data_IF_603924138831
#
_entry.id   IF_603924138831
#
_cell.length_a   1.000
_cell.length_b   1.000
_cell.length_c   1.000
_cell.angle_alpha   90.00
_cell.angle_beta   90.00
_cell.angle_gamma   90.00
#
_symmetry.space_group_name_H-M   'P 1'
#
loop_
_entity.id
_entity.type
_entity.pdbx_description
1 polymer ?
#
# COMPACT_ATOMS: atom_id res chain seq x y z
N UNK A 1 14.75 19.31 8.80
CA UNK A 1 15.27 20.40 10.12
C UNK A 1 15.56 19.96 11.16
N UNK A 2 16.21 19.81 12.01
CA UNK A 2 16.23 19.83 12.94
C UNK A 2 15.45 20.55 14.29
N UNK A 3 15.49 21.98 14.31
CA UNK A 3 14.90 23.05 14.83
C UNK A 3 13.48 22.59 15.05
N UNK A 4 12.88 22.45 13.71
CA UNK A 4 11.62 22.19 13.18
C UNK A 4 10.69 20.63 13.73
N UNK A 5 11.66 19.94 14.34
CA UNK A 5 10.95 19.06 14.80
C UNK A 5 11.23 19.19 16.54
N UNK A 6 12.38 19.52 16.99
CA UNK A 6 12.27 20.07 18.47
C UNK A 6 11.23 20.84 18.97
N UNK A 7 11.25 21.30 17.90
CA UNK A 7 9.62 23.03 18.09
C UNK A 7 8.06 21.59 18.25
N UNK A 8 8.34 20.82 16.86
CA UNK A 8 6.84 20.24 17.30
C UNK A 8 6.84 19.03 18.11
N UNK A 9 8.06 18.39 19.12
CA UNK A 9 8.11 18.36 19.95
C UNK A 9 7.46 18.82 20.90
N UNK A 10 7.80 19.95 20.97
CA UNK A 10 7.79 21.33 22.43
C UNK A 10 5.88 21.15 22.60
N UNK A 11 5.69 21.63 21.22
CA UNK A 11 4.22 21.89 21.00
C UNK A 11 3.05 20.99 21.37
N UNK A 12 3.91 19.46 20.62
CA UNK A 12 3.06 17.74 21.37
C UNK A 12 3.01 17.50 22.16
N UNK A 13 3.79 17.51 22.98
CA UNK A 13 3.97 17.88 24.67
C UNK A 13 3.51 18.62 24.99
N UNK A 14 3.18 19.92 25.14
CA UNK A 14 2.35 20.71 25.73
C UNK A 14 0.78 20.21 25.05
N UNK A 15 0.31 19.75 24.01
CA UNK A 15 -0.65 19.50 23.67
C UNK A 15 -1.07 17.67 24.20
N UNK A 16 -0.45 17.28 24.16
CA UNK A 16 -0.91 15.86 25.17
C UNK A 16 -0.76 15.71 26.66
N UNK A 17 -0.27 16.58 27.50
CA UNK A 17 -0.51 17.19 28.59
C UNK A 17 -1.28 17.52 29.08
N UNK A 18 -2.05 18.62 27.99
CA UNK A 18 -3.67 19.10 28.22
C UNK A 18 -4.73 18.02 27.93
N UNK A 19 -4.79 16.79 26.99
CA UNK A 19 -5.63 16.11 26.43
C UNK A 19 -5.41 14.46 27.33
N UNK A 20 -4.06 14.27 27.93
CA UNK A 20 -3.85 12.98 28.79
C UNK A 20 -4.73 12.02 28.16
N UNK A 21 -4.06 10.92 26.94
CA UNK A 21 -4.81 10.34 25.97
C UNK A 21 -4.51 8.94 26.67
N UNK A 22 -5.07 7.98 26.81
CA UNK A 22 -4.93 6.95 27.54
C UNK A 22 -3.93 6.17 26.17
N UNK A 23 -3.78 6.32 25.33
CA UNK A 23 -3.32 5.83 24.27
C UNK A 23 -3.31 6.45 22.73
N UNK A 24 -2.09 6.39 22.16
CA UNK A 24 -1.66 6.89 20.94
C UNK A 24 -2.17 5.68 20.02
N UNK A 25 -2.80 5.73 18.94
CA UNK A 25 -2.83 4.97 17.97
C UNK A 25 -2.48 5.41 16.52
N UNK A 26 -1.54 5.36 15.85
CA UNK A 26 -1.12 5.31 14.52
C UNK A 26 -0.93 4.38 13.61
N UNK A 27 -0.88 5.12 12.08
CA UNK A 27 -1.35 4.08 11.07
C UNK A 27 0.64 5.12 10.29
N UNK A 28 1.66 3.83 10.11
CA UNK A 28 2.49 4.08 9.72
C UNK A 28 3.61 5.17 10.67
N UNK A 29 3.80 3.92 11.45
CA UNK A 29 5.14 4.48 12.41
C UNK A 29 6.65 4.90 12.64
N UNK A 30 6.67 4.84 11.57
CA UNK A 30 8.18 4.91 10.46
C UNK A 30 8.54 6.21 10.13
N UNK A 31 7.83 6.98 10.11
CA UNK A 31 7.11 8.32 9.44
C UNK A 31 7.96 9.23 10.19
N UNK A 32 9.02 10.77 10.11
CA UNK A 32 9.46 11.37 10.91
C UNK A 32 8.67 11.99 11.98
N UNK A 33 6.98 12.52 11.36
CA UNK A 33 6.02 12.87 12.21
C UNK A 33 5.51 11.66 13.36
N UNK A 34 5.05 10.60 13.11
CA UNK A 34 5.11 9.18 13.63
C UNK A 34 6.15 9.43 14.42
N UNK A 35 7.72 9.44 14.37
CA UNK A 35 8.44 9.35 15.39
C UNK A 35 8.79 10.18 16.21
N UNK A 36 8.21 10.96 15.98
CA UNK A 36 8.38 12.38 17.19
C UNK A 36 6.72 12.28 17.78
N UNK A 37 5.76 11.95 17.29
CA UNK A 37 4.64 11.23 18.61
C UNK A 37 5.18 9.87 19.23
N UNK A 38 6.23 9.42 19.01
CA UNK A 38 6.72 8.25 19.56
C UNK A 38 7.55 8.90 20.83
N UNK A 39 8.60 9.77 20.57
CA UNK A 39 9.57 10.15 21.76
C UNK A 39 8.73 10.99 22.61
N UNK A 40 8.14 11.68 22.36
CA UNK A 40 6.98 12.55 23.45
C UNK A 40 5.68 11.44 23.84
N UNK A 41 5.44 10.66 23.57
CA UNK A 41 4.62 10.02 24.20
C UNK A 41 4.99 8.71 24.95
N UNK A 42 6.55 8.22 25.07
CA UNK A 42 7.10 7.35 25.81
C UNK A 42 7.93 8.87 27.25
N UNK A 43 8.01 9.93 26.30
CA UNK A 43 8.19 10.84 27.40
C UNK A 43 7.25 11.02 28.85
N UNK A 44 5.90 11.39 27.94
CA UNK A 44 4.99 11.32 29.07
C UNK A 44 4.64 9.70 29.44
N UNK A 45 4.57 9.00 29.10
CA UNK A 45 4.61 7.79 29.56
C UNK A 45 2.73 7.35 28.88
N UNK A 46 2.32 7.84 27.84
CA UNK A 46 1.22 7.21 27.43
C UNK A 46 1.67 6.21 26.10
N UNK A 47 0.82 5.08 26.03
CA UNK A 47 1.24 3.78 25.33
C UNK A 47 0.82 4.41 23.75
N UNK A 48 1.57 3.60 22.95
CA UNK A 48 1.79 3.74 21.37
C UNK A 48 1.35 2.18 20.75
N UNK A 49 0.64 2.36 19.90
CA UNK A 49 0.00 1.25 18.83
C UNK A 49 0.09 1.84 17.52
N UNK A 50 1.11 1.11 16.75
CA UNK A 50 0.68 0.95 15.39
C UNK A 50 0.31 0.28 14.38
N UNK A 51 -0.14 0.59 13.62
CA UNK A 51 -1.33 -0.16 12.68
C UNK A 51 -0.36 -0.25 11.52
N UNK A 52 -0.08 -1.66 10.89
CA UNK A 52 1.06 -1.84 9.60
C UNK A 52 0.01 -1.25 8.67
N UNK A 53 0.45 -0.19 7.74
CA UNK A 53 -0.42 0.80 6.71
C UNK A 53 -0.32 0.37 5.15
N UNK A 54 0.63 -0.76 4.91
CA UNK A 54 0.94 -1.14 3.51
C UNK A 54 2.16 -2.28 3.80
N UNK A 55 2.92 -2.56 2.44
CA UNK A 55 3.96 -3.58 2.20
C UNK A 55 4.85 -3.08 2.95
N UNK A 56 5.98 -4.65 4.14
CA UNK A 56 7.24 -3.80 4.89
C UNK A 56 8.28 -4.76 3.83
N UNK A 57 8.44 -4.31 3.03
CA UNK A 57 9.76 -4.72 2.22
C UNK A 57 11.09 -5.27 3.28
N UNK A 58 11.90 -6.70 2.93
CA UNK A 58 13.00 -7.12 3.98
C UNK A 58 13.98 -5.78 3.99
N UNK A 59 14.30 -5.03 3.22
CA UNK A 59 15.20 -3.96 2.93
C UNK A 59 14.37 -2.59 3.41
N UNK A 60 13.74 -2.20 3.36
CA UNK A 60 13.09 -0.82 3.93
C UNK A 60 13.67 -0.22 5.13
N UNK A 61 14.97 0.75 5.15
CA UNK A 61 15.22 1.13 6.14
C UNK A 61 14.72 1.98 7.44
N UNK A 62 13.69 2.41 7.23
CA UNK A 62 12.72 2.97 8.13
C UNK A 62 12.07 1.46 9.23
N UNK A 63 12.01 0.55 8.69
CA UNK A 63 11.81 -0.31 9.49
C UNK A 63 12.82 -1.81 9.93
N UNK A 64 13.99 -1.90 8.94
CA UNK A 64 14.87 -2.33 9.11
C UNK A 64 16.56 -1.82 9.31
N UNK A 65 16.39 -1.14 10.90
CA UNK A 65 17.25 -0.70 11.15
C UNK A 65 18.22 -1.26 11.99
N UNK A 66 18.80 -2.35 11.69
CA UNK A 66 20.02 -3.03 12.24
C UNK A 66 20.74 -2.42 13.54
N UNK A 67 21.62 -0.74 13.10
CA UNK A 67 22.20 -0.44 13.76
C UNK A 67 21.45 0.16 15.33
N UNK A 68 20.19 0.47 15.06
CA UNK A 68 19.22 1.57 16.23
C UNK A 68 19.29 0.31 17.43
N UNK A 69 19.42 -1.23 16.95
CA UNK A 69 19.31 -2.01 18.18
C UNK A 69 20.58 -2.50 18.65
N UNK A 70 21.83 -1.69 18.43
CA UNK A 70 22.95 -2.25 18.71
C UNK A 70 22.98 -1.27 20.00
N UNK A 71 23.74 -2.05 21.37
CA UNK A 71 24.15 -1.02 22.54
C UNK A 71 24.53 0.27 22.52
N UNK A 72 25.20 0.52 20.94
CA UNK A 72 25.61 2.10 21.09
C UNK A 72 24.46 2.87 20.89
N UNK A 73 23.19 2.52 21.16
CA UNK A 73 21.72 3.35 21.24
C UNK A 73 21.22 3.28 22.37
N UNK A 74 21.53 3.26 23.92
CA UNK A 74 20.59 3.18 25.09
C UNK A 74 19.30 3.81 25.11
N UNK A 75 19.22 4.41 24.06
CA UNK A 75 17.73 4.88 23.91
C UNK A 75 16.51 3.54 23.19
N UNK A 76 17.50 3.00 22.75
CA UNK A 76 16.77 2.30 21.35
C UNK A 76 15.95 2.56 20.30
N UNK A 77 15.55 1.89 19.60
CA UNK A 77 14.73 2.44 18.31
C UNK A 77 13.64 2.91 19.25
N UNK A 78 12.46 3.96 18.92
CA UNK A 78 12.02 4.85 19.22
C UNK A 78 10.55 3.49 18.14
N UNK A 79 10.11 2.33 18.46
CA UNK A 79 9.19 1.46 18.11
C UNK A 79 7.95 1.42 18.96
N UNK A 80 6.79 1.44 18.86
CA UNK A 80 5.63 1.69 19.59
C UNK A 80 5.45 0.57 20.23
N UNK A 81 4.65 0.51 21.68
CA UNK A 81 4.48 -0.43 22.51
C UNK A 81 4.16 -1.46 22.34
N UNK A 82 2.89 -1.73 21.12
CA UNK A 82 2.68 -2.57 20.11
C UNK A 82 2.28 -2.49 18.25
N UNK A 83 3.16 -2.77 17.82
CA UNK A 83 3.30 -2.94 16.45
C UNK A 83 1.59 -4.04 15.74
N UNK A 84 0.93 -3.62 15.07
CA UNK A 84 -0.09 -4.56 14.96
C UNK A 84 -0.03 -4.82 13.25
N UNK A 85 0.34 -6.15 12.72
CA UNK A 85 0.80 -6.66 11.26
C UNK A 85 -0.12 -7.33 10.79
N UNK A 86 -0.32 -7.31 9.33
CA UNK A 86 -1.69 -7.91 8.74
C UNK A 86 -1.20 -9.37 8.60
N UNK A 87 -0.25 -9.81 8.72
CA UNK A 87 0.29 -11.38 8.71
C UNK A 87 1.85 -11.45 9.30
N UNK A 88 1.86 -13.09 9.76
CA UNK A 88 2.72 -14.16 10.14
C UNK A 88 4.23 -13.57 9.20
N UNK A 89 4.07 -13.28 7.98
CA UNK A 89 5.16 -12.70 7.19
C UNK A 89 5.65 -11.53 7.65
N UNK A 90 4.81 -10.83 8.00
CA UNK A 90 5.38 -9.59 8.36
C UNK A 90 6.24 -9.25 9.97
N UNK A 91 5.48 -10.60 10.54
CA UNK A 91 5.62 -10.41 11.93
C UNK A 91 7.04 -10.90 11.65
N UNK A 92 7.57 -12.07 11.12
CA UNK A 92 8.44 -12.41 11.23
C UNK A 92 10.07 -10.92 10.20
N UNK A 93 9.19 -10.88 9.12
CA UNK A 93 10.57 -9.37 8.93
C UNK A 93 10.58 -8.63 9.92
N UNK A 94 9.91 -8.12 11.06
CA UNK A 94 9.80 -7.10 11.82
C UNK A 94 10.81 -7.84 13.14
N UNK A 95 10.61 -8.98 13.34
CA UNK A 95 11.25 -9.95 14.32
C UNK A 95 12.76 -10.28 13.86
N UNK A 96 12.55 -11.17 12.66
CA UNK A 96 14.29 -11.67 12.42
C UNK A 96 14.84 -10.78 11.53
N UNK A 97 14.71 -9.73 10.98
CA UNK A 97 15.11 -9.10 10.10
C UNK A 97 15.35 -7.02 10.56
N UNK A 98 14.33 -6.72 11.30
CA UNK A 98 13.82 -5.46 11.97
C UNK A 98 14.83 -5.64 13.27
N UNK A 99 14.68 -6.79 13.77
CA UNK A 99 15.07 -6.96 15.36
C UNK A 99 14.22 -6.20 16.23
N UNK A 100 13.08 -6.19 15.48
CA UNK A 100 11.70 -5.74 16.79
C UNK A 100 11.56 -6.77 17.76
N UNK A 101 11.24 -6.46 19.51
CA UNK A 101 10.91 -7.82 20.33
C UNK A 101 9.49 -8.06 20.08
N UNK A 102 9.97 -9.62 20.09
CA UNK A 102 8.80 -10.49 19.26
C UNK A 102 7.33 -10.00 20.35
N UNK A 103 7.56 -9.67 21.16
CA UNK A 103 6.33 -9.52 22.58
C UNK A 103 5.69 -8.10 21.70
N UNK A 104 6.57 -7.24 21.10
CA UNK A 104 5.61 -5.87 20.64
C UNK A 104 5.32 -6.21 19.43
N UNK A 105 5.12 -7.23 18.61
CA UNK A 105 4.18 -7.54 17.35
C UNK A 105 3.72 -8.39 17.30
N UNK A 106 2.28 -8.09 16.71
CA UNK A 106 1.11 -8.97 17.11
C UNK A 106 0.43 -9.14 15.59
N UNK A 107 -0.07 -9.97 15.11
CA UNK A 107 -0.80 -10.14 14.12
C UNK A 107 -2.49 -10.21 14.21
N UNK A 108 -2.59 -9.38 13.69
CA UNK A 108 -4.34 -9.04 13.55
C UNK A 108 -5.35 -9.11 12.23
N UNK A 109 -4.23 -9.35 11.26
CA UNK A 109 -4.90 -9.33 10.02
C UNK A 109 -5.39 -8.31 9.44
N UNK A 110 -5.50 -7.65 8.20
CA UNK A 110 -6.07 -6.76 7.40
C UNK A 110 -7.24 -5.67 7.67
N UNK A 111 -6.97 -5.12 8.75
CA UNK A 111 -8.77 -3.99 9.37
C UNK A 111 -9.69 -3.48 8.15
N UNK A 112 -9.03 -3.53 7.30
CA UNK A 112 -10.40 -3.20 5.96
C UNK A 112 -10.56 -4.27 5.37
N UNK A 113 -10.55 -5.95 6.08
CA UNK A 113 -11.01 -7.40 5.84
C UNK A 113 -12.05 -7.85 7.21
N UNK A 114 -12.09 -6.85 8.05
CA UNK A 114 -12.95 -7.91 9.09
C UNK A 114 -14.05 -8.20 8.63
N UNK A 115 -14.49 -7.55 8.00
CA UNK A 115 -16.47 -8.03 7.51
C UNK A 115 -16.02 -7.70 6.04
N UNK A 116 -14.99 -8.63 5.53
CA UNK A 116 -14.68 -8.80 3.89
C UNK A 116 -16.41 -9.29 3.44
N UNK A 117 -16.55 -10.78 3.53
CA UNK A 117 -17.79 -11.05 2.92
C UNK A 117 -19.08 -10.80 3.67
N UNK A 118 -19.60 -9.87 4.46
CA UNK A 118 -20.62 -9.02 4.91
C UNK A 118 -20.14 -8.05 3.12
N UNK A 119 -19.23 -7.33 3.29
CA UNK A 119 -18.69 -6.06 2.23
C UNK A 119 -18.75 -6.25 1.24
N UNK A 120 -18.09 -7.64 0.62
CA UNK A 120 -18.87 -8.04 -0.84
C UNK A 120 -20.53 -8.41 -1.21
N UNK A 121 -20.93 -8.77 -0.40
CA UNK A 121 -22.44 -8.81 -0.61
C UNK A 121 -22.93 -7.60 -0.95
N UNK A 122 -22.51 -6.17 -0.31
CA UNK A 122 -22.92 -4.76 -0.74
C UNK A 122 -22.55 -4.30 -1.80
N UNK A 123 -21.97 -4.97 -3.21
CA UNK A 123 -21.47 -4.57 -4.02
C UNK A 123 -22.05 -5.74 -5.42
N UNK A 124 -22.72 -5.06 -6.03
CA UNK A 124 -23.74 -5.79 -7.74
C UNK A 124 -22.68 -5.59 -8.49
N UNK A 125 -21.90 -6.85 -9.08
CA UNK A 125 -20.95 -6.50 -9.99
C UNK A 125 -21.82 -6.84 -11.17
N UNK A 126 -23.37 -6.74 -11.63
CA UNK A 126 -24.08 -5.73 -12.84
C UNK A 126 -24.15 -4.30 -12.56
N UNK A 127 -24.27 -4.04 -11.73
CA UNK A 127 -24.78 -2.60 -11.61
C UNK A 127 -23.83 -2.10 -11.67
N UNK A 128 -22.45 -1.95 -11.16
CA UNK A 128 -21.11 -1.90 -11.85
C UNK A 128 -20.53 -1.69 -13.18
N UNK A 129 -20.80 -3.00 -13.39
CA UNK A 129 -20.66 -2.78 -14.99
C UNK A 129 -21.61 -1.91 -15.21
N UNK A 130 -22.69 -1.83 -15.23
CA UNK A 130 -23.66 -0.85 -16.04
C UNK A 130 -23.17 0.78 -15.68
N UNK A 131 -22.77 1.32 -14.80
CA UNK A 131 -22.23 1.84 -14.19
C UNK A 131 -21.32 2.56 -14.71
N UNK A 132 -20.62 1.79 -15.55
CA UNK A 132 -19.09 2.39 -16.29
C UNK A 132 -19.53 2.02 -18.08
N UNK A 133 -20.61 1.48 -17.98
CA UNK A 133 -21.03 1.15 -19.75
C UNK A 133 -20.20 -0.05 -20.29
N UNK A 134 -19.69 -1.07 -19.10
CA UNK A 134 -19.28 -2.15 -19.40
C UNK A 134 -20.34 -3.07 -19.45
N UNK A 135 -19.89 -4.24 -21.05
CA UNK A 135 -21.14 -5.11 -21.49
C UNK A 135 -20.57 -6.66 -20.73
N UNK A 136 -20.14 -7.07 -22.39
CA UNK A 136 -19.36 -8.48 -22.37
C UNK A 136 -18.04 -8.35 -22.30
N UNK A 137 -17.19 -7.31 -22.33
CA UNK A 137 -16.01 -7.23 -22.77
C UNK A 137 -15.06 -7.65 -21.47
N UNK A 138 -13.75 -8.34 -21.41
CA UNK A 138 -12.69 -8.33 -20.58
C UNK A 138 -12.35 -7.40 -20.13
N UNK A 139 -12.56 -7.48 -18.43
CA UNK A 139 -11.54 -6.38 -18.01
C UNK A 139 -10.25 -6.38 -17.73
N UNK A 140 -9.25 -5.66 -18.02
CA UNK A 140 -8.15 -5.79 -17.29
C UNK A 140 -7.75 -4.88 -16.60
N UNK A 141 -8.04 -4.84 -14.90
CA UNK A 141 -7.76 -3.54 -14.40
C UNK A 141 -6.27 -3.11 -14.03
N UNK A 142 -5.76 -2.07 -14.13
CA UNK A 142 -4.10 -1.49 -14.07
C UNK A 142 -3.98 -0.63 -13.24
N UNK A 143 -4.02 -0.63 -11.40
CA UNK A 143 -3.25 -0.10 -10.74
C UNK A 143 -2.10 0.98 -11.17
N UNK A 144 -2.07 2.03 -11.09
CA UNK A 144 -0.79 2.85 -10.99
C UNK A 144 -0.45 3.02 -9.53
N UNK A 145 1.00 3.28 -9.81
CA UNK A 145 1.55 3.85 -8.91
C UNK A 145 1.80 5.26 -8.30
N UNK A 146 1.91 5.52 -6.90
CA UNK A 146 1.73 6.80 -7.05
C UNK A 146 2.98 7.90 -8.01
N UNK A 147 2.52 8.57 -8.48
CA UNK A 147 3.53 9.93 -8.93
C UNK A 147 4.14 9.41 -10.73
N UNK A 148 4.63 7.73 -10.51
CA UNK A 148 5.40 7.15 -11.15
C UNK A 148 5.02 7.40 -13.05
N UNK A 149 3.84 7.46 -12.88
CA UNK A 149 2.79 7.60 -14.22
C UNK A 149 2.93 8.58 -15.05
N UNK A 150 3.54 9.87 -14.73
CA UNK A 150 4.28 11.30 -15.12
C UNK A 150 5.88 11.21 -15.60
N UNK A 151 7.06 9.92 -15.00
CA UNK A 151 7.90 10.07 -14.82
C UNK A 151 8.34 9.61 -16.71
N UNK A 152 9.04 9.90 -17.60
CA UNK A 152 9.35 9.41 -18.98
C UNK A 152 10.25 7.87 -19.10
N UNK A 153 9.48 7.12 -19.66
CA UNK A 153 10.13 5.66 -19.11
C UNK A 153 9.98 4.87 -18.00
N UNK A 154 8.90 5.57 -17.32
CA UNK A 154 8.33 4.79 -15.99
C UNK A 154 7.92 3.57 -16.20
N UNK A 155 8.23 2.20 -15.09
CA UNK A 155 7.26 1.06 -15.70
C UNK A 155 6.14 0.70 -15.80
N UNK A 156 5.90 1.53 -14.66
CA UNK A 156 4.02 1.95 -15.27
C UNK A 156 4.01 2.52 -16.76
N UNK A 157 4.31 3.00 -17.02
CA UNK A 157 4.05 3.77 -18.95
C UNK A 157 4.39 2.79 -19.57
N UNK A 158 5.64 2.13 -19.10
CA UNK A 158 6.08 1.03 -20.19
C UNK A 158 5.43 -0.62 -20.23
N UNK A 159 4.66 -0.25 -19.32
CA UNK A 159 3.57 -1.90 -19.11
C UNK A 159 1.99 -1.62 -19.53
N UNK A 160 1.84 -0.36 -19.41
CA UNK A 160 0.73 0.03 -20.21
C UNK A 160 0.65 0.37 -21.37
N UNK A 161 1.60 0.91 -21.91
CA UNK A 161 2.22 1.31 -23.71
C UNK A 161 2.19 -0.75 -23.53
N UNK A 162 2.71 -1.35 -23.36
CA UNK A 162 2.72 -2.94 -23.83
C UNK A 162 1.49 -3.29 -23.82
N UNK A 163 0.44 -2.94 -22.82
CA UNK A 163 -0.61 -3.55 -22.39
C UNK A 163 -1.87 -2.84 -23.40
N UNK A 164 -1.67 -1.76 -23.81
CA UNK A 164 -2.27 -0.80 -25.04
C UNK A 164 -2.03 -1.66 -26.58
N UNK A 165 -0.71 -1.74 -26.99
CA UNK A 165 -0.13 -2.38 -28.18
C UNK A 165 -1.08 -3.64 -28.88
N UNK A 166 -0.88 -4.47 -27.44
CA UNK A 166 -0.99 -6.17 -27.47
C UNK A 166 -3.00 -5.90 -27.70
N UNK A 167 -3.53 -5.05 -26.92
CA UNK A 167 -5.08 -5.42 -26.81
C UNK A 167 -5.51 -4.39 -27.68
N UNK A 168 -4.84 -3.32 -28.78
CA UNK A 168 -5.58 -2.04 -29.31
C UNK A 168 -6.82 -2.73 -30.33
N UNK A 169 -6.19 -3.96 -31.22
CA UNK A 169 -7.39 -4.04 -32.22
C UNK A 169 -8.15 -5.16 -32.00
N UNK A 170 -8.40 -5.43 -30.23
CA UNK A 170 -9.43 -6.49 -29.54
C UNK A 170 -10.44 -5.63 -28.82
N UNK A 171 -11.61 -5.47 -29.63
CA UNK A 171 -12.92 -5.01 -28.74
C UNK A 171 -13.38 -5.41 -27.98
N UNK A 172 -13.01 -6.91 -27.63
CA UNK A 172 -13.75 -7.64 -26.69
C UNK A 172 -12.87 -7.60 -25.30
N UNK A 173 -11.75 -6.21 -25.24
CA UNK A 173 -10.86 -6.58 -24.37
C UNK A 173 -10.28 -4.82 -23.71
N UNK A 174 -11.18 -4.70 -22.45
CA UNK A 174 -11.06 -2.94 -21.74
C UNK A 174 -9.66 -3.26 -21.01
N UNK A 175 -8.91 -1.84 -20.86
CA UNK A 175 -8.37 -1.74 -20.21
C UNK A 175 -8.68 -0.66 -18.81
N UNK A 176 -9.36 -0.84 -17.58
CA UNK A 176 -9.33 0.06 -16.73
C UNK A 176 -8.26 0.44 -15.82
N UNK A 177 -7.91 1.48 -16.58
CA UNK A 177 -6.71 2.25 -15.46
C UNK A 177 -7.37 3.01 -14.19
N UNK A 178 -6.59 2.14 -13.14
CA UNK A 178 -7.00 3.33 -11.66
C UNK A 178 -5.88 4.34 -11.19
N UNK A 179 -5.95 5.45 -11.51
CA UNK A 179 -5.12 6.16 -10.81
C UNK A 179 -4.83 6.10 -9.22
N UNK A 180 -3.53 6.07 -8.95
CA UNK A 180 -3.47 6.18 -7.35
C UNK A 180 -3.89 7.54 -6.79
N UNK A 181 -4.38 7.57 -5.31
CA UNK A 181 -5.15 8.18 -5.06
C UNK A 181 -4.81 9.64 -4.59
N UNK A 182 -3.24 9.43 -4.62
CA UNK A 182 -2.54 10.42 -4.54
C UNK A 182 -2.32 11.64 -5.96
N UNK A 183 -2.79 11.30 -6.84
CA UNK A 183 -2.35 11.08 -8.38
C UNK A 183 -3.63 11.95 -8.97
N UNK A 184 -3.70 13.06 -9.87
CA UNK A 184 -4.43 13.62 -10.73
C UNK A 184 -4.30 13.30 -12.12
N UNK A 185 -5.04 12.35 -11.84
CA UNK A 185 -4.93 11.53 -13.61
C UNK A 185 -6.50 11.61 -14.08
N UNK A 186 -6.50 12.15 -15.11
CA UNK A 186 -8.18 11.99 -15.96
C UNK A 186 -7.83 11.35 -17.14
N UNK A 187 -9.23 11.19 -18.03
CA UNK A 187 -8.91 10.61 -19.20
C UNK A 187 -7.97 11.92 -20.13
N UNK A 188 -8.29 12.66 -20.14
CA UNK A 188 -7.70 13.73 -21.16
C UNK A 188 -6.22 13.79 -21.31
N UNK A 189 -5.57 13.83 -19.86
CA UNK A 189 -4.24 13.54 -19.59
C UNK A 189 -3.92 12.14 -20.25
N UNK A 190 -4.56 11.22 -19.91
CA UNK A 190 -4.05 9.93 -20.54
C UNK A 190 -4.68 10.01 -22.10
N UNK A 191 -5.40 10.19 -22.58
CA UNK A 191 -5.60 10.50 -24.09
C UNK A 191 -4.07 11.18 -24.74
N UNK A 192 -3.47 12.46 -24.24
CA UNK A 192 -2.68 12.93 -24.77
C UNK A 192 -1.20 12.24 -24.42
N UNK A 193 -1.06 10.88 -23.42
CA UNK A 193 -0.20 10.45 -23.98
C UNK A 193 -0.69 9.17 -24.25
N UNK A 194 -1.58 8.35 -24.70
CA UNK A 194 -1.93 7.20 -25.18
C UNK A 194 -2.96 7.39 -26.12
N UNK A 195 -2.67 8.37 -27.37
CA UNK A 195 -3.99 8.81 -28.00
C UNK A 195 -4.36 7.40 -29.38
N UNK A 196 -6.01 7.32 -29.47
CA UNK A 196 -6.63 6.38 -29.95
C UNK A 196 -6.06 4.76 -29.24
N UNK A 197 -6.29 4.67 -27.69
CA UNK A 197 -6.44 3.41 -27.40
C UNK A 197 -7.32 3.55 -26.49
N UNK A 198 -8.18 2.20 -26.26
CA UNK A 198 -9.27 1.41 -25.76
C UNK A 198 -9.30 1.51 -24.27
N UNK A 199 -8.79 2.74 -23.40
CA UNK A 199 -8.83 2.16 -21.87
C UNK A 199 -9.89 3.36 -21.62
N UNK A 200 -9.91 2.93 -20.07
CA UNK A 200 -11.29 3.89 -19.55
C UNK A 200 -10.16 3.92 -18.04
N UNK A 201 -10.22 5.25 -17.62
CA UNK A 201 -9.94 5.94 -16.20
C UNK A 201 -10.76 5.56 -15.61
N UNK A 202 -10.74 4.85 -14.32
CA UNK A 202 -11.64 4.17 -12.98
C UNK A 202 -11.94 5.49 -12.13
N UNK A 203 -13.22 5.39 -11.90
CA UNK A 203 -14.05 6.52 -11.12
C UNK A 203 -14.56 5.48 -9.66
N UNK A 204 -14.27 4.05 -9.66
CA UNK A 204 -14.65 3.77 -8.92
C UNK A 204 -13.94 3.73 -7.70
N UNK A 205 -14.40 2.74 -6.72
CA UNK A 205 -13.62 2.30 -5.01
C UNK A 205 -12.53 1.21 -5.80
N UNK A 206 -11.91 0.86 -5.28
CA UNK A 206 -10.65 -0.10 -5.60
C UNK A 206 -11.96 -1.24 -5.21
N UNK A 207 -12.56 -1.62 -4.56
CA UNK A 207 -13.62 -3.06 -4.28
C UNK A 207 -14.49 -3.25 -5.79
N UNK A 208 -14.79 -1.93 -6.17
CA UNK A 208 -16.03 -2.01 -7.48
C UNK A 208 -14.86 -2.41 -8.76
N UNK A 209 -13.87 -1.93 -8.53
CA UNK A 209 -12.73 -2.16 -9.94
C UNK A 209 -12.40 -3.72 -10.40
N UNK A 210 -11.88 -4.37 -8.70
CA UNK A 210 -11.50 -5.59 -8.55
C UNK A 210 -12.47 -6.44 -8.84
N UNK A 211 -13.47 -6.04 -8.50
CA UNK A 211 -14.74 -6.73 -8.29
C UNK A 211 -15.48 -7.53 -10.06
N UNK A 212 -15.49 -6.21 -10.94
CA UNK A 212 -15.87 -6.17 -12.12
C UNK A 212 -14.22 -6.50 -12.64
N UNK A 213 -13.13 -6.86 -12.51
CA UNK A 213 -12.18 -7.10 -13.41
C UNK A 213 -12.18 -8.63 -13.67
N UNK A 214 -11.58 -9.21 -14.89
CA UNK A 214 -11.29 -10.65 -15.22
C UNK A 214 -10.17 -10.79 -14.87
N UNK A 215 -8.94 -9.80 -14.67
CA UNK A 215 -7.75 -10.34 -14.51
C UNK A 215 -6.94 -8.34 -13.99
N UNK A 216 -6.51 -8.82 -12.85
CA UNK A 216 -5.62 -7.66 -12.38
C UNK A 216 -3.88 -7.45 -12.54
N UNK A 217 -3.64 -6.47 -13.32
CA UNK A 217 -2.02 -6.85 -13.71
C UNK A 217 -1.52 -5.50 -13.17
N UNK A 218 -0.07 -5.41 -12.32
CA UNK A 218 0.13 -4.87 -11.50
C UNK A 218 1.72 -4.60 -11.60
N UNK A 219 2.65 -3.89 -11.15
CA UNK A 219 3.93 -3.85 -10.80
C UNK A 219 4.14 -4.76 -9.34
N UNK A 220 4.98 -5.12 -8.74
CA UNK A 220 5.33 -6.04 -8.59
C UNK A 220 5.20 -5.10 -6.73
N UNK A 221 5.54 -3.66 -6.87
CA UNK A 221 5.86 -3.18 -5.60
C UNK A 221 4.32 -2.06 -4.89
N UNK A 222 3.27 -2.75 -5.32
CA UNK A 222 1.89 -2.43 -5.34
C UNK A 222 1.23 -3.05 -3.99
N UNK A 223 0.74 -2.25 -2.87
CA UNK A 223 -0.16 -2.34 -1.86
C UNK A 223 -1.10 -3.00 -2.19
N UNK A 224 -2.22 -2.77 -3.39
CA UNK A 224 -3.03 -3.27 -3.71
C UNK A 224 -2.76 -4.67 -3.98
N UNK A 225 -1.73 -5.32 -4.64
CA UNK A 225 -1.61 -6.85 -4.39
C UNK A 225 -1.97 -7.82 -3.43
N UNK A 226 -2.11 -7.36 -2.36
CA UNK A 226 -2.17 -7.63 -0.90
C UNK A 226 -3.74 -7.90 -1.31
N UNK A 227 -4.71 -7.02 -1.50
CA UNK A 227 -6.10 -7.01 -1.55
C UNK A 227 -6.23 -8.22 -2.87
N UNK A 228 -6.26 -8.07 -3.90
CA UNK A 228 -6.41 -9.26 -5.09
C UNK A 228 -6.94 -10.36 -4.62
N UNK A 229 -6.16 -10.99 -3.73
CA UNK A 229 -6.29 -12.54 -3.77
C UNK A 229 -7.62 -12.92 -2.90
N UNK A 230 -7.89 -11.82 -1.69
CA UNK A 230 -8.71 -11.86 -1.20
C UNK A 230 -10.40 -12.24 -2.16
N UNK A 231 -10.55 -11.06 -2.95
CA UNK A 231 -11.44 -11.23 -3.88
C UNK A 231 -11.34 -12.59 -5.14
N UNK A 232 -10.72 -13.18 -4.69
CA UNK A 232 -10.13 -14.45 -5.68
C UNK A 232 -10.40 -14.33 -7.35
N UNK A 233 -9.07 -13.24 -7.14
CA UNK A 233 -9.13 -12.43 -8.92
C UNK A 233 -7.23 -13.46 -9.18
N UNK A 234 -7.37 -13.54 -10.68
CA UNK A 234 -6.11 -13.85 -11.42
C UNK A 234 -5.41 -12.52 -11.43
N UNK A 235 -4.60 -12.29 -10.39
CA UNK A 235 -3.16 -11.51 -10.44
C UNK A 235 -1.86 -11.64 -11.25
N UNK A 236 -1.89 -10.93 -12.05
CA UNK A 236 -0.50 -10.86 -13.08
C UNK A 236 0.69 -9.89 -12.63
N UNK A 237 1.56 -9.89 -12.05
CA UNK A 237 2.82 -9.58 -11.44
C UNK A 237 3.91 -9.11 -12.43
N UNK A 238 4.23 -8.11 -12.86
CA UNK A 238 4.67 -7.63 -14.30
C UNK A 238 6.17 -7.06 -13.77
N UNK A 239 7.03 -8.02 -13.88
CA UNK A 239 8.50 -7.10 -12.98
C UNK A 239 9.59 -6.52 -14.66
N UNK A 240 9.51 -5.52 -14.99
CA UNK A 240 9.57 -4.18 -15.84
C UNK A 240 11.33 -3.99 -15.97
N UNK A 241 11.81 -4.39 -15.10
CA UNK A 241 13.06 -4.01 -14.65
C UNK A 241 13.36 -5.56 -14.17
N UNK A 242 14.42 -5.12 -15.02
CA UNK A 242 15.43 -6.68 -14.76
C UNK A 242 15.80 -7.11 -12.79
N UNK A 243 15.57 -6.16 -12.25
CA UNK A 243 16.19 -6.09 -11.08
C UNK A 243 15.42 -7.16 -9.94
N UNK A 244 16.94 -7.63 -9.82
CA UNK A 244 16.53 -8.68 -8.90
C UNK A 244 16.33 -8.71 -7.00
N UNK A 245 15.79 -7.40 -7.02
CA UNK A 245 15.71 -6.90 -5.45
C UNK A 245 13.87 -7.23 -5.51
N UNK A 246 13.51 -7.54 -6.35
CA UNK A 246 11.95 -7.89 -6.98
C UNK A 246 11.65 -9.56 -6.11
N UNK A 247 12.75 -10.58 -5.97
CA UNK A 247 12.99 -11.46 -5.66
C UNK A 247 12.11 -12.07 -4.09
N UNK A 248 12.37 -10.60 -3.39
CA UNK A 248 11.87 -10.69 -1.76
C UNK A 248 10.20 -10.44 -2.23
N UNK A 249 9.69 -10.04 -2.81
CA UNK A 249 8.17 -10.11 -2.90
C UNK A 249 7.78 -11.40 -3.72
N UNK A 250 7.89 -11.80 -4.58
CA UNK A 250 7.79 -13.26 -5.07
C UNK A 250 7.61 -14.29 -4.02
N UNK A 251 8.82 -14.21 -3.22
CA UNK A 251 8.82 -15.24 -1.86
C UNK A 251 7.43 -14.44 -0.56
N UNK A 252 6.96 -13.23 -1.10
CA UNK A 252 6.37 -12.64 0.26
C UNK A 252 5.25 -13.29 -0.19
N UNK A 253 4.33 -12.93 -1.70
CA UNK A 253 3.02 -13.28 -2.05
C UNK A 253 3.30 -14.86 -1.99
N UNK A 254 3.82 -15.52 -2.24
CA UNK A 254 4.04 -17.42 -1.90
C UNK A 254 3.75 -17.79 -1.11
N UNK A 255 3.50 -16.90 0.49
CA UNK A 255 3.57 -17.19 1.49
C UNK A 255 2.19 -16.18 2.07
N UNK A 256 1.48 -15.51 1.64
CA UNK A 256 -0.17 -15.21 1.88
C UNK A 256 -1.33 -16.09 1.04
N UNK A 257 -1.08 -16.72 0.03
CA UNK A 257 -1.81 -18.12 -0.47
C UNK A 257 -1.86 -19.28 0.37
#
# INVERSE_FOLDING_TARGET
NLPTYIHLMELLEDHLQKIKPRAIIQVYETGTYAKTFEIVAKKLGIKTLAIQHGLIPTDFPEYICKEINSKKFPLGNFIPDKTLVYGKYYKKILTEIGTYPEEKVEVIGHPSYFNFEETKKLFNKSEILKKNSFNDEKIILFPLSMRFFYIQNSPDRILLNTLFKEFKNNPDVKILVRPHPGDVLDQDILNNFFPNNNFIISKNTLFEDIIISDIVVILPISSVSSEIPIFEKPLLLVNVENDNSIKSIDDAYLQLV
#
